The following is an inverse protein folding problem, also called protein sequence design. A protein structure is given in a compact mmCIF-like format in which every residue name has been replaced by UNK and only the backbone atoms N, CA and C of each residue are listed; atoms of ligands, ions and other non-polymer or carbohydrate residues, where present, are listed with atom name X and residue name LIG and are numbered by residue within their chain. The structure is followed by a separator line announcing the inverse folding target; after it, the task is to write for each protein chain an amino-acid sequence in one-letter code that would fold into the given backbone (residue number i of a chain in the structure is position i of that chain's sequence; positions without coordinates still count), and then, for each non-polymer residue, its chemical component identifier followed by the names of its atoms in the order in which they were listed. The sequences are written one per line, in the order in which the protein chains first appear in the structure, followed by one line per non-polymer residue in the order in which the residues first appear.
data_IF_282571719662
#
_entry.id   IF_282571719662
#
_cell.length_a   1.000
_cell.length_b   1.000
_cell.length_c   1.000
_cell.angle_alpha   90.00
_cell.angle_beta   90.00
_cell.angle_gamma   90.00
#
_symmetry.space_group_name_H-M   'P 1'
#
loop_
_entity.id
_entity.type
_entity.pdbx_description
1 polymer ?
#
# COMPACT_ATOMS: atom_id res chain seq x y z
N UNK A 1 39.16 -16.93 7.93
CA UNK A 1 37.63 -16.34 8.22
C UNK A 1 37.26 -14.57 8.70
N UNK A 2 38.17 -14.31 8.66
CA UNK A 2 38.32 -12.80 8.69
C UNK A 2 37.25 -11.80 7.52
N UNK A 3 37.80 -12.88 6.13
CA UNK A 3 36.30 -11.97 5.17
C UNK A 3 35.15 -12.31 5.06
N UNK A 4 34.62 -13.46 6.02
CA UNK A 4 33.55 -13.86 6.63
C UNK A 4 32.65 -12.54 7.72
N UNK A 5 33.53 -12.66 8.45
CA UNK A 5 32.80 -11.67 9.51
C UNK A 5 32.84 -10.10 8.99
N UNK A 6 33.53 -10.12 8.30
CA UNK A 6 33.56 -8.45 7.52
C UNK A 6 32.52 -8.29 6.65
N UNK A 7 31.98 -9.56 6.28
CA UNK A 7 30.68 -9.18 5.26
C UNK A 7 29.44 -9.19 6.24
N UNK A 8 29.06 -10.13 6.99
CA UNK A 8 28.68 -10.19 7.86
C UNK A 8 28.45 -8.63 9.33
N UNK A 9 29.46 -7.92 8.96
CA UNK A 9 29.48 -6.53 9.93
C UNK A 9 28.71 -5.45 9.26
N UNK A 10 29.09 -5.15 7.89
CA UNK A 10 28.64 -4.83 6.88
C UNK A 10 27.61 -4.59 6.65
N UNK A 11 26.74 -5.97 6.77
CA UNK A 11 25.55 -6.41 6.26
C UNK A 11 24.51 -6.00 7.77
N UNK A 12 24.57 -6.24 8.85
CA UNK A 12 24.30 -5.75 10.35
C UNK A 12 24.13 -4.26 10.54
N UNK A 13 25.32 -3.62 10.20
CA UNK A 13 25.42 -1.96 9.83
C UNK A 13 24.33 -1.22 8.90
N UNK A 14 23.96 -2.29 7.93
CA UNK A 14 22.96 -1.90 6.71
C UNK A 14 21.34 -1.93 7.19
N UNK A 15 21.43 -3.24 8.06
CA UNK A 15 19.51 -3.43 8.55
C UNK A 15 19.73 -2.17 9.90
N UNK A 16 20.46 -1.99 10.64
CA UNK A 16 20.55 -0.61 11.26
C UNK A 16 19.84 0.56 10.76
N UNK A 17 20.31 1.08 9.55
CA UNK A 17 20.25 2.55 9.29
C UNK A 17 19.07 2.47 8.64
N UNK A 18 17.63 1.06 8.34
CA UNK A 18 16.43 1.33 7.71
C UNK A 18 15.54 1.21 9.29
N UNK A 19 15.99 0.63 10.45
CA UNK A 19 14.96 0.69 11.39
C UNK A 19 14.72 2.15 11.84
N UNK A 20 15.48 3.46 11.33
CA UNK A 20 14.61 4.70 11.65
C UNK A 20 13.65 5.25 10.75
N UNK A 21 13.06 4.28 10.03
CA UNK A 21 12.05 5.11 9.43
C UNK A 21 11.04 4.69 9.54
N UNK A 22 10.48 4.17 10.36
CA UNK A 22 9.59 2.78 10.84
C UNK A 22 8.80 3.89 11.96
N UNK A 23 9.00 4.42 12.23
CA UNK A 23 8.17 5.78 13.58
C UNK A 23 7.95 6.78 13.01
N UNK A 24 7.84 6.62 11.39
CA UNK A 24 7.46 8.05 10.58
C UNK A 24 5.95 7.90 10.24
N UNK A 25 5.36 8.75 10.72
CA UNK A 25 3.55 9.07 10.57
C UNK A 25 3.30 9.16 9.06
N UNK A 26 4.58 9.72 8.37
CA UNK A 26 4.34 9.72 7.23
C UNK A 26 4.44 8.04 6.75
N UNK A 27 5.26 7.26 6.91
CA UNK A 27 5.52 6.25 6.23
C UNK A 27 4.51 5.15 6.08
N UNK A 28 3.50 5.21 7.68
CA UNK A 28 2.22 4.76 8.39
C UNK A 28 1.12 5.56 7.24
N UNK A 29 1.09 6.49 6.98
CA UNK A 29 0.24 7.18 6.47
C UNK A 29 -0.14 6.87 4.89
N UNK A 30 1.10 7.01 3.94
CA UNK A 30 1.98 6.14 3.02
C UNK A 30 1.38 4.59 2.76
N UNK A 31 1.89 3.98 4.02
CA UNK A 31 0.95 2.72 3.61
C UNK A 31 -0.63 2.06 3.99
N UNK A 32 -0.70 2.85 5.16
CA UNK A 32 -2.69 3.04 4.71
C UNK A 32 -2.95 2.83 3.22
N UNK A 33 -2.46 4.53 2.89
CA UNK A 33 -3.42 4.42 1.51
C UNK A 33 -2.83 3.63 0.38
N UNK A 34 -1.65 3.00 0.45
CA UNK A 34 -1.14 1.94 -0.28
C UNK A 34 -2.55 0.78 -0.32
N UNK A 35 -2.84 0.45 1.34
CA UNK A 35 -3.89 -0.97 1.29
C UNK A 35 -4.85 -0.73 0.82
N UNK A 36 -5.57 0.60 0.72
CA UNK A 36 -6.95 1.23 0.19
C UNK A 36 -6.75 1.14 -1.27
N UNK A 37 -5.56 1.51 -1.89
CA UNK A 37 -5.06 1.42 -3.28
C UNK A 37 -5.65 -0.38 -3.86
N UNK A 38 -4.82 -0.53 -3.39
CA UNK A 38 -4.49 -2.75 -3.10
C UNK A 38 -6.23 -3.30 -3.93
N UNK A 39 -7.13 -2.91 -2.47
CA UNK A 39 -8.19 -3.27 -1.85
C UNK A 39 -9.37 -2.94 -3.42
N UNK A 40 -9.43 -1.52 -3.35
CA UNK A 40 -9.88 -1.02 -4.21
C UNK A 40 -9.42 -1.49 -6.30
N UNK A 41 -8.29 -1.76 -6.49
CA UNK A 41 -8.06 -2.97 -7.44
C UNK A 41 -8.19 -4.37 -7.63
N UNK A 42 -8.75 -5.11 -6.18
CA UNK A 42 -8.84 -6.49 -6.05
C UNK A 42 -10.11 -6.44 -6.58
N UNK A 43 -11.67 -5.19 -5.70
CA UNK A 43 -12.64 -5.01 -6.52
C UNK A 43 -12.71 -4.69 -7.76
N UNK A 44 -11.93 -3.72 -8.53
CA UNK A 44 -11.69 -4.10 -10.38
C UNK A 44 -11.77 -5.09 -10.84
N UNK A 45 -10.66 -5.53 -10.59
CA UNK A 45 -10.26 -7.26 -11.08
C UNK A 45 -11.55 -8.10 -11.11
N UNK A 46 -12.18 -8.50 -9.48
CA UNK A 46 -13.77 -9.19 -9.34
C UNK A 46 -14.76 -8.74 -10.44
N UNK A 47 -14.87 -7.05 -9.89
CA UNK A 47 -15.54 -6.56 -11.35
C UNK A 47 -15.14 -6.96 -12.73
N UNK A 48 -14.52 -6.96 -13.10
CA UNK A 48 -14.26 -7.56 -14.62
C UNK A 48 -14.37 -8.91 -14.56
N UNK A 49 -14.04 -9.62 -13.84
CA UNK A 49 -14.33 -11.06 -13.62
C UNK A 49 -15.92 -11.27 -13.99
N UNK A 50 -16.62 -10.76 -13.17
CA UNK A 50 -18.04 -10.93 -13.43
C UNK A 50 -18.96 -10.71 -14.41
N UNK A 51 -18.48 -9.47 -14.84
CA UNK A 51 -19.05 -8.85 -16.06
C UNK A 51 -18.44 -9.62 -17.48
N UNK A 52 -17.25 -10.47 -17.81
CA UNK A 52 -16.91 -11.31 -18.41
C UNK A 52 -17.92 -12.64 -18.65
N UNK A 53 -18.05 -13.02 -16.96
CA UNK A 53 -18.93 -14.23 -16.85
C UNK A 53 -21.05 -14.03 -17.01
N UNK A 54 -21.13 -12.85 -17.09
CA UNK A 54 -22.17 -12.74 -17.34
C UNK A 54 -22.96 -12.23 -16.21
N UNK A 55 -22.17 -11.90 -15.36
CA UNK A 55 -23.02 -11.84 -13.27
C UNK A 55 -23.03 -10.51 -13.50
N UNK A 56 -23.73 -9.34 -14.35
CA UNK A 56 -23.58 -7.93 -14.60
C UNK A 56 -24.09 -7.10 -12.87
N UNK A 57 -25.08 -7.99 -12.29
CA UNK A 57 -25.31 -7.98 -11.05
C UNK A 57 -24.09 -7.09 -10.01
N UNK A 58 -23.55 -8.36 -9.42
CA UNK A 58 -22.27 -8.93 -9.21
C UNK A 58 -21.19 -7.68 -9.73
N UNK A 59 -20.93 -7.42 -10.71
CA UNK A 59 -20.33 -6.80 -11.40
C UNK A 59 -20.24 -5.53 -10.93
N UNK A 60 -21.64 -4.83 -10.82
CA UNK A 60 -22.25 -3.34 -10.37
C UNK A 60 -21.69 -3.41 -9.12
N UNK A 61 -22.12 -4.32 -8.04
CA UNK A 61 -21.53 -3.89 -6.58
C UNK A 61 -20.36 -4.79 -6.39
N UNK A 62 -19.38 -4.81 -7.18
CA UNK A 62 -17.80 -5.25 -7.15
C UNK A 62 -17.17 -3.74 -6.98
N UNK A 63 -18.08 -3.52 -8.22
CA UNK A 63 -17.58 -1.92 -8.97
C UNK A 63 -17.93 -0.67 -8.26
N UNK A 64 -18.96 -0.82 -7.43
CA UNK A 64 -19.25 -0.02 -6.89
C UNK A 64 -18.63 0.07 -4.99
N UNK A 65 -17.96 -1.15 -4.84
CA UNK A 65 -17.16 -1.51 -3.94
C UNK A 65 -15.52 -0.67 -4.05
N UNK A 66 -15.01 -0.95 -5.13
CA UNK A 66 -14.45 -0.60 -5.77
C UNK A 66 -14.31 0.88 -5.87
N UNK A 67 -15.56 1.68 -6.29
CA UNK A 67 -15.30 3.66 -6.20
C UNK A 67 -15.22 3.67 -4.68
N UNK A 68 -15.62 3.19 -3.94
CA UNK A 68 -15.82 3.61 -2.91
C UNK A 68 -14.15 3.45 -2.06
N UNK A 69 -13.85 2.01 -1.99
CA UNK A 69 -12.50 1.82 -1.59
C UNK A 69 -11.48 2.64 -2.44
N UNK A 70 -11.60 3.34 -3.91
CA UNK A 70 -10.87 4.48 -4.20
C UNK A 70 -11.01 5.54 -4.10
N UNK A 71 -12.38 6.15 -3.48
CA UNK A 71 -12.29 7.37 -2.83
C UNK A 71 -11.46 7.28 -1.40
N UNK A 72 -11.46 6.34 -0.50
CA UNK A 72 -10.96 6.30 0.49
C UNK A 72 -10.08 6.58 0.71
N UNK A 73 -8.65 5.40 -0.44
CA UNK A 73 -7.89 5.61 -0.85
C UNK A 73 -7.05 6.69 -1.41
N UNK A 74 -7.99 7.83 -2.10
CA UNK A 74 -7.50 9.12 -2.43
C UNK A 74 -7.50 10.28 -1.04
N UNK A 75 -8.63 10.02 -0.31
CA UNK A 75 -8.39 10.49 1.35
C UNK A 75 -7.31 10.45 1.72
N UNK A 76 -6.44 8.84 1.73
CA UNK A 76 -5.52 8.39 2.67
C UNK A 76 -4.61 9.06 1.91
N UNK A 77 -4.35 9.29 0.86
CA UNK A 77 -3.38 9.86 0.01
C UNK A 77 -3.35 11.37 0.12
N UNK A 78 -4.52 12.27 0.30
CA UNK A 78 -4.23 13.66 0.77
C UNK A 78 -3.75 13.51 1.84
N UNK A 79 -4.20 12.67 3.04
CA UNK A 79 -3.63 12.83 4.69
C UNK A 79 -2.65 12.62 4.27
N UNK A 80 -1.75 11.49 3.73
CA UNK A 80 -0.14 11.43 3.59
C UNK A 80 0.89 12.24 3.22
N UNK A 81 -0.22 12.65 2.16
CA UNK A 81 0.71 14.16 1.51
C UNK A 81 0.65 15.12 2.24
N UNK A 82 -0.21 15.90 3.17
CA UNK A 82 -0.54 16.80 4.25
C UNK A 82 0.41 16.41 5.14
N UNK A 83 0.81 15.07 5.32
CA UNK A 83 1.87 14.94 6.54
C UNK A 83 3.48 14.98 6.28
N UNK A 84 3.41 14.60 4.99
CA UNK A 84 4.55 14.84 4.38
C UNK A 84 4.86 16.23 4.02
N UNK A 85 4.08 16.86 3.93
CA UNK A 85 4.53 18.29 4.18
C UNK A 85 4.53 18.99 5.32
N UNK A 86 4.55 18.13 6.62
CA UNK A 86 4.65 18.72 7.84
C UNK A 86 6.79 18.27 8.21
N UNK A 87 6.84 17.96 7.65
CA UNK A 87 8.34 17.52 7.91
C UNK A 87 9.12 18.34 6.88
#
# INVERSE_FOLDING_TARGET
MIKKALVMSVFALGMISFASVAADATAMAHEDAAVKHETAAKHHKKAAKHHKEGKHEEAKKESAMATESSKAAHEKTMAADAESAKK
#
